data_IF_700566090481
#
_entry.id   IF_700566090481
#
_cell.length_a   1.000
_cell.length_b   1.000
_cell.length_c   1.000
_cell.angle_alpha   90.00
_cell.angle_beta   90.00
_cell.angle_gamma   90.00
#
_symmetry.space_group_name_H-M   'P 1'
#
loop_
_entity.id
_entity.type
_entity.pdbx_description
1 polymer ?
#
# COMPACT_ATOMS: atom_id res chain seq x y z
N UNK A 1 -27.21 -42.27 2.96
CA UNK A 1 -26.64 -42.06 4.07
C UNK A 1 -25.31 -41.06 3.26
N UNK A 2 -25.34 -40.01 3.38
CA UNK A 2 -24.41 -39.45 2.70
C UNK A 2 -24.10 -38.32 4.35
N UNK A 3 -22.67 -39.03 4.82
CA UNK A 3 -21.85 -37.87 6.04
C UNK A 3 -21.50 -37.03 5.45
N UNK A 4 -22.55 -35.58 5.15
CA UNK A 4 -21.94 -34.09 5.30
C UNK A 4 -20.71 -34.45 6.43
N UNK A 5 -19.29 -34.47 6.39
CA UNK A 5 -18.47 -33.96 7.37
C UNK A 5 -18.27 -32.77 7.33
N UNK A 6 -18.77 -32.06 8.48
CA UNK A 6 -18.29 -31.11 9.12
C UNK A 6 -17.01 -30.57 8.77
N UNK A 7 -16.65 -29.87 7.89
CA UNK A 7 -15.06 -29.55 7.96
C UNK A 7 -15.49 -28.26 9.10
N UNK A 8 -14.47 -28.61 9.68
CA UNK A 8 -14.80 -27.97 11.44
C UNK A 8 -13.82 -27.16 10.94
N UNK A 9 -14.29 -25.71 10.51
CA UNK A 9 -13.51 -24.54 10.01
C UNK A 9 -12.57 -24.27 11.51
N UNK A 10 -11.60 -24.59 11.39
CA UNK A 10 -10.38 -24.23 12.20
C UNK A 10 -9.89 -23.10 11.38
N UNK A 11 -9.78 -21.86 11.70
CA UNK A 11 -9.47 -20.63 11.31
C UNK A 11 -8.02 -20.92 11.36
N UNK A 12 -7.43 -21.12 10.10
CA UNK A 12 -6.00 -21.21 10.26
C UNK A 12 -5.15 -20.02 9.99
N UNK A 13 -4.98 -19.44 12.03
CA UNK A 13 -4.05 -18.50 11.91
C UNK A 13 -2.82 -18.30 11.27
N UNK A 14 -2.47 -19.37 10.80
CA UNK A 14 -0.88 -19.02 10.29
C UNK A 14 -1.45 -18.41 8.76
N UNK A 15 -2.16 -18.97 8.18
CA UNK A 15 -2.54 -18.08 6.68
C UNK A 15 -2.87 -16.85 6.72
N UNK A 16 -3.50 -16.34 7.76
CA UNK A 16 -3.76 -15.19 7.96
C UNK A 16 -2.95 -14.41 8.49
N UNK A 17 -1.89 -14.65 8.98
CA UNK A 17 -0.84 -13.83 9.29
C UNK A 17 0.20 -13.47 8.17
N UNK A 18 0.46 -15.07 7.28
CA UNK A 18 1.10 -14.93 6.29
C UNK A 18 0.29 -14.17 5.21
N UNK A 19 -1.08 -13.84 4.82
CA UNK A 19 -1.45 -12.77 3.69
C UNK A 19 -1.37 -11.61 4.54
N UNK A 20 -1.39 -11.52 5.90
CA UNK A 20 -0.93 -10.16 6.69
C UNK A 20 0.10 -9.47 6.40
N UNK A 21 1.42 -10.18 6.70
CA UNK A 21 2.40 -10.06 5.88
C UNK A 21 2.96 -9.86 5.29
N UNK A 22 2.56 -10.67 4.17
CA UNK A 22 2.39 -10.47 2.80
C UNK A 22 2.02 -9.23 2.19
N UNK A 23 1.15 -8.51 2.94
CA UNK A 23 -0.31 -7.50 2.11
C UNK A 23 0.58 -6.56 2.77
N UNK A 24 1.44 -6.35 3.79
CA UNK A 24 2.41 -5.33 4.27
C UNK A 24 3.11 -4.88 3.29
N UNK A 25 4.25 -5.69 2.77
CA UNK A 25 5.48 -5.43 1.93
C UNK A 25 5.04 -5.97 0.51
N UNK A 26 4.26 -6.81 0.15
CA UNK A 26 3.81 -7.35 -1.69
C UNK A 26 2.32 -7.99 -1.64
N UNK A 27 1.54 -6.58 -1.64
CA UNK A 27 0.67 -6.56 -1.46
C UNK A 27 -0.24 -7.15 -2.78
N UNK A 28 0.30 -7.41 -3.98
CA UNK A 28 0.16 -8.04 -5.19
C UNK A 28 -0.33 -9.76 -4.73
N UNK A 29 0.52 -9.63 -4.45
CA UNK A 29 0.92 -11.45 -3.77
C UNK A 29 -0.01 -11.84 -2.54
N UNK A 30 -0.79 -10.80 -1.83
CA UNK A 30 -1.40 -11.40 -0.40
C UNK A 30 -2.07 -12.68 -0.56
N UNK A 31 -2.93 -12.78 -1.38
CA UNK A 31 -4.16 -13.65 -1.70
C UNK A 31 -3.43 -15.12 -2.09
N UNK A 32 -1.95 -15.30 -2.53
CA UNK A 32 -1.45 -16.58 -2.75
C UNK A 32 -1.52 -17.36 -1.49
N UNK A 33 -1.54 -17.64 -0.08
CA UNK A 33 -1.28 -18.20 0.78
C UNK A 33 -2.86 -18.78 0.93
N UNK A 34 -3.90 -17.72 1.23
CA UNK A 34 -5.20 -17.96 1.07
C UNK A 34 -5.92 -18.82 -0.08
N UNK A 35 -5.57 -18.79 -1.30
CA UNK A 35 -5.58 -19.24 -2.40
C UNK A 35 -5.45 -20.93 -2.93
N UNK A 36 -3.88 -21.01 -2.50
CA UNK A 36 -3.27 -22.32 -2.58
C UNK A 36 -4.04 -23.25 -1.24
N UNK A 37 -3.98 -22.95 -0.07
CA UNK A 37 -4.26 -24.00 1.49
C UNK A 37 -5.56 -23.47 1.52
N UNK A 38 -6.56 -22.95 0.50
CA UNK A 38 -8.23 -23.47 0.58
C UNK A 38 -8.62 -22.49 1.69
N UNK A 39 -8.32 -21.49 1.98
CA UNK A 39 -8.95 -20.40 2.90
C UNK A 39 -10.13 -19.98 2.54
N UNK A 40 -10.83 -19.19 3.33
CA UNK A 40 -12.24 -19.00 2.76
C UNK A 40 -11.55 -17.45 2.37
N UNK A 41 -12.19 -17.24 1.41
CA UNK A 41 -12.15 -15.30 0.35
C UNK A 41 -12.01 -14.39 1.02
N UNK A 42 -13.28 -14.48 1.74
CA UNK A 42 -13.68 -13.34 3.00
C UNK A 42 -11.94 -13.00 3.88
N UNK A 43 -11.71 -13.92 4.33
CA UNK A 43 -11.02 -14.17 5.56
C UNK A 43 -9.54 -13.65 4.90
N UNK A 44 -9.38 -14.50 3.93
CA UNK A 44 -8.02 -13.91 3.51
C UNK A 44 -8.29 -12.49 2.57
N UNK A 45 -8.89 -12.03 2.12
CA UNK A 45 -9.70 -10.30 2.17
C UNK A 45 -9.56 -9.70 3.11
N UNK A 46 -10.19 -10.06 4.07
CA UNK A 46 -10.02 -9.06 5.17
C UNK A 46 -8.30 -9.10 5.61
N UNK A 47 -7.64 -9.95 5.81
CA UNK A 47 -6.80 -10.19 5.93
C UNK A 47 -5.69 -9.06 5.37
N UNK A 48 -5.82 -9.36 4.29
CA UNK A 48 -4.85 -8.79 2.65
C UNK A 48 -5.54 -7.05 3.01
N UNK A 49 -6.29 -6.78 3.37
CA UNK A 49 -6.82 -5.31 3.29
C UNK A 49 -6.58 -4.80 4.92
N UNK A 50 -6.39 -5.61 6.00
CA UNK A 50 -5.43 -4.82 7.35
C UNK A 50 -4.26 -4.83 7.05
N UNK A 51 -3.02 -5.41 6.42
CA UNK A 51 -2.09 -5.25 6.24
C UNK A 51 -1.89 -4.80 5.46
N UNK A 52 -2.58 -4.13 4.42
CA UNK A 52 -2.21 -2.97 3.80
C UNK A 52 -2.70 -1.54 4.68
N UNK A 53 -3.64 -1.63 5.15
CA UNK A 53 -4.60 -0.52 5.42
C UNK A 53 -2.98 -0.76 6.97
N UNK A 54 -2.47 -1.33 7.60
CA UNK A 54 -1.46 -1.32 8.56
C UNK A 54 -0.36 -0.50 8.11
N UNK A 55 0.55 -0.62 6.94
CA UNK A 55 1.39 -0.25 5.89
C UNK A 55 1.29 0.28 5.66
N UNK A 56 0.39 1.64 4.84
CA UNK A 56 -0.10 2.69 4.76
C UNK A 56 -0.58 3.50 5.58
N UNK A 57 -0.86 3.14 6.94
CA UNK A 57 -0.92 4.02 7.98
C UNK A 57 0.76 4.46 8.45
N UNK A 58 1.73 3.65 8.87
CA UNK A 58 2.43 3.09 8.68
C UNK A 58 3.74 3.95 8.40
N UNK A 59 3.66 3.70 6.95
CA UNK A 59 4.49 4.82 6.15
C UNK A 59 4.09 6.03 5.52
N UNK A 60 2.83 6.04 5.73
CA UNK A 60 2.61 7.52 5.27
C UNK A 60 2.47 8.17 6.28
N UNK A 61 2.20 7.85 7.62
CA UNK A 61 2.64 9.37 8.77
C UNK A 61 3.75 9.42 9.05
N UNK A 62 4.72 7.85 9.12
CA UNK A 62 6.53 7.94 9.17
C UNK A 62 7.50 9.01 8.39
N UNK A 63 6.59 8.88 6.95
CA UNK A 63 6.94 9.66 5.65
C UNK A 63 7.15 10.94 5.80
N UNK A 64 5.57 12.02 6.35
CA UNK A 64 4.74 12.86 6.81
C UNK A 64 5.89 13.41 7.78
N UNK A 65 5.75 13.11 8.74
CA UNK A 65 7.23 13.42 9.84
C UNK A 65 8.58 13.69 9.07
N UNK A 66 8.86 12.56 8.64
CA UNK A 66 10.31 12.75 7.79
C UNK A 66 10.20 14.07 7.62
N UNK A 67 9.42 14.47 6.17
CA UNK A 67 9.24 15.42 5.12
C UNK A 67 9.46 16.62 5.83
N UNK A 68 8.93 16.60 6.76
CA UNK A 68 8.24 18.01 7.90
C UNK A 68 9.65 18.14 8.08
N UNK A 69 10.75 17.28 8.87
CA UNK A 69 11.80 16.88 9.86
C UNK A 69 12.80 17.79 8.89
N UNK A 70 13.16 17.33 7.01
CA UNK A 70 13.93 17.82 6.16
C UNK A 70 13.43 18.99 5.93
N UNK A 71 12.22 19.36 5.59
CA UNK A 71 12.14 21.35 5.27
C UNK A 71 11.99 21.81 6.59
N UNK A 72 12.06 21.69 7.49
CA UNK A 72 12.41 22.25 8.71
C UNK A 72 13.81 22.64 8.77
N UNK A 73 15.48 21.29 8.36
CA UNK A 73 15.99 21.63 8.19
C UNK A 73 16.88 22.36 6.72
N UNK A 74 16.08 22.31 5.90
CA UNK A 74 16.63 22.75 4.93
C UNK A 74 16.11 24.32 4.77
N UNK A 75 15.25 25.00 5.61
CA UNK A 75 14.78 26.28 5.93
C UNK A 75 15.88 26.89 6.55
N UNK A 76 16.37 26.29 7.70
CA UNK A 76 17.52 26.55 8.89
C UNK A 76 18.50 26.54 8.00
N UNK A 77 19.07 25.50 6.91
CA UNK A 77 20.25 25.42 5.90
C UNK A 77 20.13 27.25 5.17
N UNK A 78 19.20 27.41 4.53
CA UNK A 78 18.61 29.01 4.04
C UNK A 78 19.21 30.27 4.95
N UNK A 79 18.30 29.66 5.87
CA UNK A 79 18.67 30.98 7.14
C UNK A 79 19.93 31.16 7.27
N UNK A 80 21.22 29.96 7.24
CA UNK A 80 22.19 30.26 7.39
C UNK A 80 23.18 30.59 6.66
N UNK A 81 23.19 30.69 5.23
CA UNK A 81 23.54 31.30 3.67
C UNK A 81 23.95 29.89 3.45
N UNK A 82 24.24 28.70 4.10
CA UNK A 82 24.63 27.33 3.64
C UNK A 82 24.11 26.50 2.05
N UNK A 83 22.95 26.69 1.76
CA UNK A 83 22.10 25.94 1.18
C UNK A 83 22.75 26.32 -0.48
N UNK A 84 23.20 24.86 -1.05
CA UNK A 84 23.82 24.73 -2.10
C UNK A 84 22.47 24.63 -3.01
N UNK A 85 21.80 24.44 -3.42
CA UNK A 85 20.44 24.30 -4.03
C UNK A 85 21.03 22.99 -5.31
N UNK A 86 21.50 21.86 -5.04
CA UNK A 86 21.27 20.23 -5.85
C UNK A 86 20.49 20.74 -6.06
N UNK A 87 19.60 20.90 -7.37
CA UNK A 87 18.68 20.55 -8.72
C UNK A 87 18.53 19.17 -9.05
N UNK A 88 18.92 17.93 -8.16
CA UNK A 88 18.79 16.48 -8.57
C UNK A 88 17.27 15.85 -9.48
N UNK A 89 17.11 16.69 -9.83
CA UNK A 89 16.01 15.74 -10.92
C UNK A 89 16.41 14.34 -10.70
N UNK A 90 16.07 13.35 -9.83
CA UNK A 90 16.39 11.79 -9.99
C UNK A 90 14.82 10.76 -11.37
N UNK A 91 15.47 10.32 -11.78
CA UNK A 91 14.60 9.61 -12.93
C UNK A 91 13.29 9.38 -11.99
N UNK A 92 13.32 8.98 -10.94
CA UNK A 92 12.43 8.25 -9.95
C UNK A 92 11.31 9.70 -10.29
N UNK A 93 11.94 10.77 -9.82
CA UNK A 93 11.14 12.31 -9.71
C UNK A 93 10.39 12.71 -10.92
N UNK A 94 11.08 12.27 -12.31
CA UNK A 94 10.21 12.74 -13.79
C UNK A 94 9.36 11.72 -13.93
N UNK A 95 8.98 10.67 -13.52
CA UNK A 95 8.11 9.45 -13.54
C UNK A 95 6.70 9.66 -13.01
N UNK A 96 7.29 9.94 -11.50
CA UNK A 96 6.26 10.59 -10.63
C UNK A 96 5.58 12.13 -10.89
N UNK A 97 6.28 12.83 -11.23
CA UNK A 97 5.98 14.28 -11.90
C UNK A 97 4.78 13.86 -13.27
N UNK A 98 5.97 12.85 -14.03
CA UNK A 98 4.30 12.70 -15.37
C UNK A 98 3.20 11.66 -14.66
N UNK A 99 3.39 11.20 -13.88
CA UNK A 99 2.58 10.63 -13.62
C UNK A 99 1.28 11.66 -12.70
N UNK A 100 1.68 12.09 -12.02
CA UNK A 100 0.99 13.66 -11.56
C UNK A 100 0.27 14.43 -12.49
N UNK A 101 1.00 14.91 -13.47
CA UNK A 101 0.38 15.47 -15.14
C UNK A 101 -0.56 14.86 -15.62
N UNK A 102 -0.53 13.51 -15.74
CA UNK A 102 -1.45 12.16 -17.11
C UNK A 102 -2.54 12.28 -15.94
N UNK A 103 -2.14 11.86 -14.95
CA UNK A 103 -3.35 10.89 -13.61
C UNK A 103 -3.99 11.62 -12.75
N UNK A 104 -3.03 13.01 -12.54
CA UNK A 104 -3.60 13.31 -11.15
C UNK A 104 -3.16 12.91 -9.82
N UNK A 105 -4.36 13.56 -8.63
CA UNK A 105 -3.70 12.78 -7.49
C UNK A 105 -5.06 11.11 -7.46
N UNK A 106 -5.85 10.81 -8.36
CA UNK A 106 -6.18 9.76 -8.41
C UNK A 106 -5.17 8.35 -8.93
N UNK A 107 -4.69 9.22 -10.11
CA UNK A 107 -3.63 7.81 -10.53
C UNK A 107 -2.58 7.59 -9.71
N UNK A 108 -2.03 8.84 -9.16
CA UNK A 108 -0.89 8.50 -8.20
C UNK A 108 -1.40 7.18 -6.86
N UNK A 109 -2.59 7.56 -6.20
CA UNK A 109 -2.87 6.74 -5.10
C UNK A 109 -3.24 5.34 -5.16
N UNK A 110 -3.79 5.31 -7.01
CA UNK A 110 -3.58 4.00 -6.97
C UNK A 110 -3.06 3.48 -7.46
N UNK A 111 -2.02 3.62 -8.21
CA UNK A 111 -0.69 3.40 -9.34
C UNK A 111 0.33 2.54 -8.30
N UNK A 112 0.61 3.55 -7.28
CA UNK A 112 1.90 3.59 -6.54
C UNK A 112 1.61 2.62 -5.98
N UNK A 113 0.68 2.37 -4.74
CA UNK A 113 0.46 1.15 -3.98
C UNK A 113 0.75 -0.24 -5.04
N UNK A 114 0.04 -0.20 -5.95
CA UNK A 114 -0.32 -0.70 -6.62
C UNK A 114 1.02 -1.88 -7.35
N UNK A 115 1.90 -0.90 -8.35
CA UNK A 115 2.98 -1.02 -9.37
C UNK A 115 4.35 -1.20 -7.94
N UNK A 116 4.77 -0.02 -7.03
CA UNK A 116 5.25 0.09 -6.19
C UNK A 116 5.21 -1.06 -4.74
N UNK A 117 4.53 -1.23 -3.99
CA UNK A 117 4.19 -1.44 -2.91
C UNK A 117 3.62 -0.93 -2.36
N UNK A 118 2.66 -1.46 -1.26
CA UNK A 118 1.65 -0.14 -0.12
C UNK A 118 3.04 0.66 0.33
N UNK A 119 4.00 0.52 1.05
CA UNK A 119 5.16 1.36 1.77
C UNK A 119 5.68 2.40 0.88
N UNK A 120 6.37 2.12 -0.60
CA UNK A 120 6.56 3.01 -1.11
C UNK A 120 5.52 3.73 -1.76
N UNK A 121 4.43 3.15 -2.55
CA UNK A 121 3.22 4.30 -3.00
C UNK A 121 2.71 5.03 -1.71
N UNK A 122 2.52 4.49 -0.08
CA UNK A 122 2.20 5.17 0.65
C UNK A 122 3.22 6.63 1.00
N UNK A 123 4.41 6.21 0.76
CA UNK A 123 5.79 7.24 0.79
C UNK A 123 5.45 8.28 -0.03
N UNK A 124 5.82 8.04 -1.08
CA UNK A 124 5.16 9.15 -2.79
C UNK A 124 3.83 9.65 -2.65
N UNK A 125 3.04 8.90 -2.20
CA UNK A 125 1.94 10.05 -1.65
C UNK A 125 1.77 10.73 -0.84
N UNK A 126 2.79 10.77 0.43
CA UNK A 126 3.20 11.68 1.39
C UNK A 126 4.17 12.77 0.92
N UNK A 127 4.69 12.65 -0.05
CA UNK A 127 5.55 13.45 -0.28
C UNK A 127 5.05 14.22 -1.21
N UNK A 128 4.13 13.97 -2.13
CA UNK A 128 3.80 14.75 -2.74
C UNK A 128 2.49 15.19 -3.06
N UNK A 129 1.42 15.02 -1.80
CA UNK A 129 -0.14 15.27 -2.17
C UNK A 129 -0.26 15.10 -0.16
N UNK A 130 0.64 15.44 0.52
CA UNK A 130 0.62 15.60 2.05
C UNK A 130 -0.70 16.94 2.49
N UNK A 131 -0.48 17.54 1.51
CA UNK A 131 -1.05 18.89 1.38
C UNK A 131 -2.99 18.52 1.43
N UNK A 132 -2.78 17.47 0.66
CA UNK A 132 -4.52 17.02 0.44
C UNK A 132 -5.24 16.46 0.82
N UNK A 133 -5.90 16.45 2.35
CA UNK A 133 -6.77 16.04 3.30
C UNK A 133 -7.48 14.29 2.27
N UNK A 134 -7.77 14.59 1.36
CA UNK A 134 -8.51 13.17 0.64
C UNK A 134 -7.32 12.34 0.36
N UNK A 135 -5.82 12.68 0.36
CA UNK A 135 -5.06 11.52 -0.35
C UNK A 135 -5.20 10.44 0.67
N UNK A 136 -4.61 10.49 2.26
CA UNK A 136 -5.30 9.01 2.38
C UNK A 136 -6.19 8.73 2.92
N UNK A 137 -7.74 9.08 2.66
CA UNK A 137 -8.14 8.35 2.67
C UNK A 137 -8.96 7.72 1.05
N UNK A 138 -8.55 8.15 0.19
CA UNK A 138 -8.03 8.06 -0.95
C UNK A 138 -7.12 6.40 -1.30
N UNK A 139 -6.09 6.24 -0.37
CA UNK A 139 -5.52 5.48 -0.28
C UNK A 139 -5.97 4.27 0.05
N UNK A 140 -6.55 4.12 1.25
CA UNK A 140 -7.76 3.46 2.03
C UNK A 140 -8.30 2.92 0.91
N UNK A 141 -9.53 3.26 0.47
CA UNK A 141 -10.22 3.31 -0.65
C UNK A 141 -9.66 2.07 -1.56
N UNK A 142 -8.95 2.44 -2.28
CA UNK A 142 -7.62 2.24 -3.50
C UNK A 142 -7.29 0.76 -2.53
N UNK A 143 -6.82 0.63 -1.40
CA UNK A 143 -6.43 -0.88 -0.69
C UNK A 143 -7.71 -1.98 -0.58
N UNK A 144 -8.81 -1.50 -0.39
CA UNK A 144 -9.78 -2.03 -0.17
C UNK A 144 -10.08 -2.79 -1.71
N UNK A 145 -10.41 -2.21 -2.12
CA UNK A 145 -10.79 -2.14 -3.73
C UNK A 145 -10.13 -3.19 -4.34
N UNK A 146 -8.75 -3.11 -3.98
CA UNK A 146 -7.77 -3.96 -4.87
C UNK A 146 -7.34 -5.07 -4.11
N UNK A 147 -7.86 -5.42 -2.44
CA UNK A 147 -7.52 -6.39 -1.82
C UNK A 147 -9.02 -7.27 -2.44
N UNK A 148 -9.92 -6.75 -2.83
CA UNK A 148 -10.85 -7.75 -3.26
C UNK A 148 -10.39 -8.33 -4.88
N UNK A 149 -10.57 -7.20 -5.65
CA UNK A 149 -9.67 -7.45 -6.88
C UNK A 149 -8.48 -8.64 -7.08
N UNK A 150 -7.77 -8.53 -6.18
CA UNK A 150 -6.64 -9.45 -6.41
C UNK A 150 -6.98 -10.88 -6.18
N UNK A 151 -7.94 -10.70 -4.80
CA UNK A 151 -8.33 -12.16 -4.07
C UNK A 151 -9.08 -12.91 -5.15
N UNK A 152 -10.30 -11.94 -6.12
CA UNK A 152 -10.57 -12.85 -6.78
C UNK A 152 -9.89 -13.10 -7.35
N UNK A 153 -8.94 -12.57 -8.19
CA UNK A 153 -7.69 -13.01 -9.44
C UNK A 153 -7.53 -14.52 -9.00
N UNK A 154 -6.77 -14.32 -7.83
CA UNK A 154 -6.50 -15.79 -7.31
C UNK A 154 -6.52 -16.43 -6.63
N UNK A 155 -7.99 -16.51 -6.47
CA UNK A 155 -9.04 -17.53 -6.22
C UNK A 155 -9.26 -18.35 -7.50
N UNK A 156 -9.17 -17.14 -8.57
CA UNK A 156 -10.18 -17.86 -10.02
C UNK A 156 -9.00 -18.52 -10.53
N UNK A 157 -7.32 -18.12 -10.32
CA UNK A 157 -6.35 -18.98 -10.98
C UNK A 157 -6.32 -20.63 -9.99
N UNK A 158 -6.19 -20.63 -8.72
CA UNK A 158 -6.15 -22.01 -8.15
C UNK A 158 -6.84 -22.42 -7.64
N UNK A 159 -8.28 -21.65 -7.02
CA UNK A 159 -9.52 -22.44 -7.23
C UNK A 159 -10.37 -22.96 -8.01
#
# INVERSE_FOLDING_TARGET
MTSHSEKKYNMDWHILWSTFVLATFKFLFSGIPGAELGAPIWEVTIASALGGYFSAIVFYFASEKVIEFQNKRKAQKVLKGTFKSKKKFTRTNKWVVKIKQTFGILGITYLAPLFLSVPVGSVICAKFYSENKYTFPLIILWISVNSVLLNLLWYGLFG
#
